data_IF_747169147292
#
_entry.id   IF_747169147292
#
_cell.length_a   1.000
_cell.length_b   1.000
_cell.length_c   1.000
_cell.angle_alpha   90.00
_cell.angle_beta   90.00
_cell.angle_gamma   90.00
#
_symmetry.space_group_name_H-M   'P 1'
#
loop_
_entity.id
_entity.type
_entity.pdbx_description
1 polymer ?
#
# COMPACT_ATOMS: atom_id res chain seq x y z
N UNK A 1 -20.66 -21.14 17.49
CA UNK A 1 -19.48 -20.00 17.25
C UNK A 1 -19.12 -19.35 18.00
N UNK A 2 -17.59 -18.86 18.06
CA UNK A 2 -17.02 -18.10 18.80
C UNK A 2 -16.99 -16.62 18.22
N UNK A 3 -17.32 -16.02 19.41
CA UNK A 3 -17.21 -14.66 19.30
C UNK A 3 -15.56 -13.48 19.11
N UNK A 4 -15.19 -14.16 18.30
CA UNK A 4 -13.57 -13.95 18.13
C UNK A 4 -13.52 -13.43 16.81
N UNK A 5 -12.60 -11.97 16.75
CA UNK A 5 -11.78 -11.41 15.32
C UNK A 5 -11.24 -11.96 14.43
N UNK A 6 -11.19 -12.62 13.55
CA UNK A 6 -9.96 -13.38 12.67
C UNK A 6 -8.83 -12.88 12.77
N UNK A 7 -8.44 -11.42 12.35
CA UNK A 7 -7.25 -10.66 12.16
C UNK A 7 -6.80 -10.48 13.51
N UNK A 8 -7.11 -9.67 14.69
CA UNK A 8 -6.92 -9.80 15.95
C UNK A 8 -7.07 -10.00 17.27
N UNK A 9 -7.69 -11.07 17.37
CA UNK A 9 -8.39 -12.30 17.85
C UNK A 9 -9.04 -11.59 19.04
N UNK A 10 -9.78 -10.29 18.76
CA UNK A 10 -10.73 -9.74 19.81
C UNK A 10 -11.61 -10.34 20.08
N UNK A 11 -11.96 -11.37 21.78
CA UNK A 11 -12.73 -12.15 22.11
C UNK A 11 -13.85 -11.54 23.21
N UNK A 12 -14.74 -11.89 23.75
CA UNK A 12 -15.76 -11.52 24.73
C UNK A 12 -14.63 -10.64 26.24
N UNK A 13 -14.58 -9.80 26.68
CA UNK A 13 -14.08 -9.52 27.56
C UNK A 13 -15.19 -9.55 28.93
N UNK A 14 -14.59 -9.81 30.32
CA UNK A 14 -15.61 -9.69 31.29
C UNK A 14 -15.59 -8.72 32.11
N UNK A 15 -16.31 -8.35 33.07
CA UNK A 15 -16.23 -6.87 33.99
C UNK A 15 -17.65 -6.58 34.45
N UNK A 16 -17.77 -5.58 35.29
CA UNK A 16 -18.58 -5.23 35.54
C UNK A 16 -19.79 -3.71 34.89
N UNK A 17 -20.85 -3.64 35.06
CA UNK A 17 -21.90 -2.62 34.72
C UNK A 17 -21.46 -1.88 36.74
N UNK A 18 -21.31 -0.57 36.59
CA UNK A 18 -20.97 -0.14 38.16
C UNK A 18 -21.67 1.09 38.37
N UNK A 19 -23.05 1.51 39.06
CA UNK A 19 -24.06 1.92 39.45
C UNK A 19 -23.00 3.27 40.00
N UNK A 20 -23.64 4.61 39.94
CA UNK A 20 -23.54 5.73 41.18
C UNK A 20 -23.05 5.29 42.12
N UNK A 21 -23.60 4.20 42.66
CA UNK A 21 -23.67 3.51 44.55
C UNK A 21 -23.23 2.61 44.35
N UNK A 22 -21.95 2.52 42.95
CA UNK A 22 -21.13 1.66 42.89
C UNK A 22 -21.41 0.13 43.20
N UNK A 23 -22.52 -0.21 43.44
CA UNK A 23 -23.08 -1.81 43.14
C UNK A 23 -22.58 -2.22 41.48
N UNK A 24 -22.44 -3.18 41.85
CA UNK A 24 -21.48 -3.76 40.19
C UNK A 24 -21.94 -5.48 40.17
N UNK A 25 -22.62 -5.23 38.61
CA UNK A 25 -23.58 -6.42 38.04
C UNK A 25 -22.41 -6.74 37.00
N UNK A 26 -22.54 -8.23 37.02
CA UNK A 26 -21.53 -8.53 35.88
C UNK A 26 -22.22 -8.54 34.68
N UNK A 27 -21.35 -7.90 33.58
CA UNK A 27 -21.25 -7.87 32.31
C UNK A 27 -20.58 -8.53 31.27
N UNK A 28 -20.63 -9.01 30.32
CA UNK A 28 -20.02 -9.23 29.05
C UNK A 28 -20.14 -8.23 28.18
N UNK A 29 -18.66 -7.90 27.41
CA UNK A 29 -18.26 -6.78 26.72
C UNK A 29 -17.94 -7.52 25.64
N UNK A 30 -18.98 -7.76 24.12
CA UNK A 30 -19.10 -8.84 23.20
C UNK A 30 -18.36 -7.35 22.00
N UNK A 31 -17.43 -7.89 21.48
CA UNK A 31 -16.60 -7.10 20.64
C UNK A 31 -17.66 -6.96 19.29
N UNK A 32 -17.97 -5.61 18.45
CA UNK A 32 -18.49 -5.68 17.14
C UNK A 32 -18.18 -6.09 16.06
N UNK A 33 -18.32 -7.70 15.84
CA UNK A 33 -18.32 -8.33 14.74
C UNK A 33 -19.08 -8.46 14.22
N UNK A 34 -18.76 -8.12 12.67
CA UNK A 34 -19.20 -7.98 11.04
C UNK A 34 -18.80 -9.13 10.64
N UNK A 35 -19.98 -9.80 9.74
CA UNK A 35 -19.13 -10.89 8.84
C UNK A 35 -19.08 -10.01 7.41
N UNK A 36 -18.03 -10.20 6.88
CA UNK A 36 -17.43 -9.25 5.34
C UNK A 36 -16.85 -10.61 4.78
N UNK A 37 -16.60 -10.53 3.10
CA UNK A 37 -15.87 -11.81 2.20
C UNK A 37 -14.95 -10.86 2.13
N UNK A 38 -13.60 -11.32 1.97
CA UNK A 38 -12.38 -10.81 1.89
C UNK A 38 -11.61 -12.04 0.97
N UNK A 39 -10.62 -11.59 0.18
CA UNK A 39 -9.95 -12.27 0.08
C UNK A 39 -8.80 -13.07 0.71
N UNK A 40 -8.28 -14.12 1.44
CA UNK A 40 -7.68 -14.95 1.64
C UNK A 40 -6.85 -16.01 1.17
N UNK A 41 -5.48 -15.57 1.04
CA UNK A 41 -4.63 -16.79 0.49
C UNK A 41 -5.15 -16.82 -1.24
N UNK A 42 -5.50 -15.91 -1.78
CA UNK A 42 -5.98 -16.08 -3.30
C UNK A 42 -7.97 -16.99 -3.64
N UNK A 43 -8.30 -16.82 -2.50
CA UNK A 43 -10.13 -17.26 -2.19
C UNK A 43 -10.44 -16.25 -1.86
N UNK A 44 -11.90 -16.17 -2.18
CA UNK A 44 -12.90 -15.45 -1.52
C UNK A 44 -13.80 -16.37 -0.20
N UNK A 45 -13.53 -15.76 0.92
CA UNK A 45 -14.00 -16.65 2.26
C UNK A 45 -14.78 -15.26 3.06
N UNK A 46 -15.49 -15.69 3.71
CA UNK A 46 -16.61 -14.89 4.48
C UNK A 46 -15.60 -14.61 6.30
N UNK A 47 -15.54 -14.21 6.57
CA UNK A 47 -14.80 -13.36 7.26
C UNK A 47 -15.44 -12.69 8.60
N UNK A 48 -14.80 -13.03 10.20
CA UNK A 48 -15.77 -12.16 11.14
C UNK A 48 -14.81 -10.92 11.64
N UNK A 49 -14.78 -9.75 11.38
CA UNK A 49 -13.86 -8.65 11.98
C UNK A 49 -14.46 -7.92 13.02
N UNK A 50 -13.87 -7.72 13.62
CA UNK A 50 -14.33 -6.38 14.67
C UNK A 50 -14.44 -5.38 13.66
N UNK A 51 -15.32 -4.24 14.11
CA UNK A 51 -15.14 -2.44 13.20
C UNK A 51 -13.63 -2.00 13.19
N UNK A 52 -13.06 -1.69 14.02
CA UNK A 52 -11.65 -1.32 14.26
C UNK A 52 -10.84 -1.98 12.55
N UNK A 53 -10.95 -3.42 12.82
CA UNK A 53 -10.25 -4.08 11.60
C UNK A 53 -11.00 -4.06 10.45
N UNK A 54 -11.85 -3.82 9.90
CA UNK A 54 -13.02 -3.22 9.34
C UNK A 54 -12.20 -1.73 8.76
N UNK A 55 -12.44 -0.85 9.68
CA UNK A 55 -11.72 0.50 9.46
C UNK A 55 -9.96 0.87 9.02
N UNK A 56 -9.84 -0.51 9.21
CA UNK A 56 -8.23 -0.44 8.99
C UNK A 56 -8.68 -1.15 7.81
N UNK A 57 -8.91 -1.86 7.24
CA UNK A 57 -8.67 -2.89 6.03
C UNK A 57 -9.51 -2.37 5.16
N UNK A 58 -10.39 -1.09 4.81
CA UNK A 58 -10.97 0.15 4.44
C UNK A 58 -9.86 1.53 4.00
N UNK A 59 -9.35 1.77 4.64
CA UNK A 59 -7.74 2.61 4.56
C UNK A 59 -6.88 2.05 4.54
N UNK A 60 -6.05 0.76 4.58
CA UNK A 60 -4.89 0.23 3.85
C UNK A 60 -4.99 -0.90 2.99
N UNK A 61 -6.15 -1.30 2.42
CA UNK A 61 -7.10 -2.14 1.38
C UNK A 61 -6.66 -3.53 1.97
N UNK A 62 -4.91 -3.90 2.42
CA UNK A 62 -5.32 -5.20 3.45
C UNK A 62 -5.15 -5.13 4.27
N UNK A 63 -4.78 -6.39 5.34
CA UNK A 63 -4.63 -6.16 6.57
C UNK A 63 -4.13 -8.43 6.94
N UNK A 64 -2.82 -8.21 6.60
CA UNK A 64 -1.81 -9.43 6.92
C UNK A 64 -2.45 -10.32 5.49
N UNK A 65 -3.18 -11.24 5.47
CA UNK A 65 -3.37 -11.99 4.34
C UNK A 65 -5.04 -12.12 3.88
N UNK A 66 -5.58 -10.75 4.56
CA UNK A 66 -6.63 -10.67 4.16
C UNK A 66 -6.80 -9.08 3.50
N UNK A 67 -7.36 -9.08 2.67
CA UNK A 67 -7.67 -8.34 0.93
C UNK A 67 -8.99 -8.04 0.82
N UNK A 68 -8.98 -6.95 0.79
CA UNK A 68 -10.27 -6.52 -0.25
C UNK A 68 -11.36 -6.96 -1.40
N UNK A 69 -11.92 -6.80 -1.39
CA UNK A 69 -12.43 -7.51 -2.92
C UNK A 69 -12.81 -6.85 -3.79
N UNK A 70 -12.79 -5.09 -3.50
CA UNK A 70 -12.60 -4.43 -4.73
C UNK A 70 -12.19 -4.39 -5.75
N UNK A 71 -12.90 -4.88 -6.94
CA UNK A 71 -12.23 -5.11 -8.27
C UNK A 71 -11.32 -3.93 -9.27
N UNK A 72 -10.25 -4.06 -8.64
CA UNK A 72 -9.85 -3.28 -9.83
C UNK A 72 -8.87 -4.17 -10.55
N UNK A 73 -8.84 -4.67 -12.01
CA UNK A 73 -8.30 -5.90 -12.62
C UNK A 73 -7.18 -4.84 -13.09
N UNK A 74 -5.92 -5.31 -12.45
CA UNK A 74 -4.48 -5.20 -13.56
C UNK A 74 -4.06 -3.04 -13.64
N UNK A 75 -2.65 -3.49 -13.73
CA UNK A 75 -1.57 -2.09 -14.02
C UNK A 75 -1.55 -1.06 -12.76
N UNK A 76 -0.71 -1.20 -12.00
CA UNK A 76 0.51 -0.75 -12.03
C UNK A 76 1.38 -1.45 -11.46
N UNK A 77 2.25 -2.33 -12.17
CA UNK A 77 4.06 -2.31 -11.71
C UNK A 77 4.11 -1.51 -10.93
N UNK A 78 4.64 -1.15 -9.97
CA UNK A 78 5.20 -0.61 -8.91
C UNK A 78 7.10 -1.01 -9.92
N UNK A 79 7.02 -0.43 -11.15
CA UNK A 79 8.40 -0.08 -11.32
C UNK A 79 9.14 1.11 -10.43
N UNK A 80 10.36 0.35 -9.86
CA UNK A 80 10.93 0.76 -8.88
C UNK A 80 11.24 2.47 -9.20
N UNK A 81 10.58 3.52 -8.58
CA UNK A 81 10.69 5.14 -8.60
C UNK A 81 12.46 5.31 -8.93
N UNK A 82 12.57 5.04 -9.97
CA UNK A 82 13.90 4.78 -10.47
C UNK A 82 14.06 6.81 -10.57
N UNK A 83 14.77 6.63 -8.94
CA UNK A 83 15.85 7.88 -8.75
C UNK A 83 16.98 8.97 -9.93
N UNK A 84 15.47 9.44 -9.99
CA UNK A 84 16.06 10.83 -11.01
C UNK A 84 15.47 12.07 -10.82
N UNK A 85 16.03 12.31 -9.66
CA UNK A 85 16.73 13.73 -9.21
C UNK A 85 18.40 13.29 -9.18
N UNK A 86 18.97 13.55 -10.88
CA UNK A 86 19.98 13.74 -10.93
C UNK A 86 19.93 15.10 -11.89
N UNK A 87 20.50 16.29 -11.56
CA UNK A 87 20.13 17.67 -12.08
C UNK A 87 21.30 17.66 -13.26
N UNK A 88 20.68 17.92 -13.82
CA UNK A 88 20.90 17.52 -15.14
C UNK A 88 22.54 18.10 -15.04
N UNK A 89 23.42 17.87 -14.95
CA UNK A 89 25.29 18.41 -15.18
C UNK A 89 25.49 18.69 -17.07
N UNK A 90 25.24 20.38 -16.94
CA UNK A 90 25.49 20.79 -18.27
C UNK A 90 26.78 20.44 -17.99
N UNK A 91 26.94 19.27 -19.06
CA UNK A 91 28.19 19.27 -20.30
C UNK A 91 28.53 20.60 -21.27
N UNK A 92 29.43 21.90 -20.61
CA UNK A 92 29.89 22.35 -21.68
C UNK A 92 30.61 21.11 -22.88
N UNK A 93 30.20 21.32 -23.67
CA UNK A 93 31.30 20.55 -24.73
C UNK A 93 31.53 21.36 -25.61
N UNK A 94 33.14 21.38 -25.68
CA UNK A 94 34.24 22.23 -25.95
C UNK A 94 33.85 21.56 -27.08
N UNK A 95 33.91 22.93 -28.18
CA UNK A 95 33.83 22.73 -29.51
C UNK A 95 35.51 22.68 -30.27
N UNK A 96 35.89 21.45 -30.20
CA UNK A 96 37.42 20.89 -30.89
C UNK A 96 36.78 21.17 -32.43
N UNK A 97 36.94 22.52 -32.53
CA UNK A 97 37.35 23.00 -34.17
C UNK A 97 38.24 21.67 -34.94
N UNK A 98 37.49 21.24 -35.90
CA UNK A 98 38.28 20.06 -37.18
C UNK A 98 38.45 21.06 -38.11
N UNK A 99 39.89 21.81 -38.50
CA UNK A 99 40.23 23.01 -39.62
C UNK A 99 39.32 22.00 -41.18
N UNK A 100 38.73 22.66 -41.51
CA UNK A 100 38.32 23.02 -43.17
C UNK A 100 39.48 22.53 -43.82
N UNK A 101 39.90 21.36 -44.67
CA UNK A 101 40.53 21.07 -45.44
C UNK A 101 40.31 22.46 -46.45
N UNK A 102 41.03 23.52 -47.29
CA UNK A 102 41.43 24.37 -47.97
C UNK A 102 40.98 24.00 -49.44
N UNK A 103 40.21 24.46 -50.20
CA UNK A 103 39.76 23.92 -51.76
C UNK A 103 41.19 24.46 -52.65
N UNK A 104 41.66 25.32 -52.05
CA UNK A 104 43.27 25.32 -52.59
C UNK A 104 44.15 24.56 -52.83
N UNK A 105 43.92 23.03 -52.04
CA UNK A 105 45.18 21.81 -52.62
C UNK A 105 44.41 21.20 -53.71
N UNK A 106 43.07 21.81 -54.42
CA UNK A 106 42.31 20.94 -55.29
C UNK A 106 43.32 21.35 -56.73
N UNK A 107 44.10 22.52 -57.01
CA UNK A 107 44.83 23.26 -58.03
C UNK A 107 46.23 23.60 -57.84
N UNK A 108 46.90 22.37 -57.53
CA UNK A 108 48.71 21.86 -58.21
C UNK A 108 48.06 21.89 -60.14
N UNK A 109 48.42 23.29 -60.66
CA UNK A 109 49.28 23.41 -61.63
C UNK A 109 49.80 21.95 -61.87
N UNK A 110 49.18 22.15 -63.34
CA UNK A 110 50.24 22.40 -64.71
C UNK A 110 49.56 22.81 -66.10
#
# INVERSE_FOLDING_TARGET
MARICDNCGRGIAYGNAVSHAKNRVKRLFKPNLQKLKVLHDGAVRRVKFCTSCIQRLKRDSRLGPFRVISFTPTAVESIPKTSKIIQPEKKHVEKTHEPALKIEDIVGKE
#
